data_IF_749934124581
#
_entry.id   IF_749934124581
#
_cell.length_a   1.000
_cell.length_b   1.000
_cell.length_c   1.000
_cell.angle_alpha   90.00
_cell.angle_beta   90.00
_cell.angle_gamma   90.00
#
_symmetry.space_group_name_H-M   'P 1'
#
loop_
_entity.id
_entity.type
_entity.pdbx_description
1 polymer ?
#
# COMPACT_ATOMS: atom_id res chain seq x y z
N UNK A 1 -30.68 -1.94 -11.07
CA UNK A 1 -30.31 -2.56 -9.75
C UNK A 1 -29.75 -1.62 -8.74
N UNK A 2 -30.36 -1.73 -7.54
CA UNK A 2 -29.61 -1.10 -6.75
C UNK A 2 -27.92 -1.50 -6.05
N UNK A 3 -27.71 -0.65 -5.36
CA UNK A 3 -26.20 -0.81 -5.28
C UNK A 3 -25.80 -1.13 -3.93
N UNK A 4 -24.73 -2.35 -3.35
CA UNK A 4 -24.16 -2.88 -2.15
C UNK A 4 -24.20 -1.62 -1.53
N UNK A 5 -24.85 -1.77 -0.15
CA UNK A 5 -25.03 -1.07 0.91
C UNK A 5 -24.08 -1.74 2.06
N UNK A 6 -22.72 -2.13 2.67
CA UNK A 6 -22.64 -2.93 3.47
C UNK A 6 -22.83 -1.72 4.97
N UNK A 7 -22.67 -3.03 5.87
CA UNK A 7 -23.58 -2.16 7.00
C UNK A 7 -21.70 -1.69 8.02
N UNK A 8 -22.21 -0.24 8.62
CA UNK A 8 -21.29 -0.01 9.63
C UNK A 8 -20.91 -1.34 10.49
N UNK A 9 -19.21 -1.77 10.57
CA UNK A 9 -19.10 -3.07 11.79
C UNK A 9 -17.80 -2.21 12.27
N UNK A 10 -18.09 -2.27 13.80
CA UNK A 10 -16.45 -1.91 14.55
C UNK A 10 -15.69 -3.20 14.29
N UNK A 11 -14.90 -3.08 13.69
CA UNK A 11 -13.31 -4.41 13.32
C UNK A 11 -12.58 -4.46 14.48
N UNK A 12 -12.49 -5.25 15.52
CA UNK A 12 -11.77 -4.93 16.62
C UNK A 12 -10.76 -6.86 16.84
N UNK A 13 -10.96 -7.43 15.20
CA UNK A 13 -9.92 -8.50 15.21
C UNK A 13 -8.47 -8.26 14.88
N UNK A 14 -8.00 -8.99 14.75
CA UNK A 14 -6.23 -8.56 13.58
C UNK A 14 -6.21 -8.02 12.49
N UNK A 15 -7.48 -8.05 12.03
CA UNK A 15 -7.53 -7.42 10.55
C UNK A 15 -8.86 -8.13 9.69
N UNK A 16 -9.12 -7.36 8.83
CA UNK A 16 -8.89 -5.72 8.60
C UNK A 16 -9.42 -4.93 9.94
N UNK A 17 -8.68 -3.34 9.86
CA UNK A 17 -9.01 -2.66 10.53
C UNK A 17 -10.20 -1.64 10.26
N UNK A 18 -11.03 -1.07 10.76
CA UNK A 18 -11.87 0.59 10.62
C UNK A 18 -11.02 1.41 9.42
N UNK A 19 -11.55 1.54 8.55
CA UNK A 19 -11.04 2.80 7.55
C UNK A 19 -11.26 4.09 7.87
N UNK A 20 -10.22 4.86 8.15
CA UNK A 20 -10.71 6.46 8.75
C UNK A 20 -11.37 7.03 7.10
N UNK A 21 -12.73 7.76 7.58
CA UNK A 21 -13.40 8.42 6.76
C UNK A 21 -12.47 9.31 5.88
N UNK A 22 -11.68 9.63 5.93
CA UNK A 22 -10.39 10.47 4.88
C UNK A 22 -9.72 9.89 4.30
N UNK A 23 -9.36 8.72 4.46
CA UNK A 23 -8.96 7.40 3.47
C UNK A 23 -10.01 7.46 2.91
N UNK A 24 -10.85 7.21 2.81
CA UNK A 24 -12.50 6.42 1.84
C UNK A 24 -12.94 7.38 1.13
N UNK A 25 -12.52 8.60 1.54
CA UNK A 25 -12.91 9.52 0.48
C UNK A 25 -11.77 9.63 0.11
N UNK A 26 -10.67 9.89 0.04
CA UNK A 26 -9.05 9.77 -0.83
C UNK A 26 -9.59 8.99 -1.96
N UNK A 27 -9.84 7.60 -1.87
CA UNK A 27 -9.53 6.32 -2.59
C UNK A 27 -10.96 7.07 -3.56
N UNK A 28 -12.07 7.64 -3.13
CA UNK A 28 -12.87 8.03 -4.03
C UNK A 28 -12.91 9.24 -5.10
N UNK A 29 -11.84 9.56 -5.26
CA UNK A 29 -11.34 10.48 -6.02
C UNK A 29 -10.93 10.02 -7.61
N UNK A 30 -11.12 10.89 -8.35
CA UNK A 30 -11.12 10.45 -9.50
C UNK A 30 -9.28 9.62 -10.04
N UNK A 31 -9.45 8.85 -10.79
CA UNK A 31 -7.91 8.41 -11.49
C UNK A 31 -6.97 9.46 -12.30
N UNK A 32 -5.72 9.24 -11.84
CA UNK A 32 -4.94 9.86 -13.21
C UNK A 32 -3.70 9.30 -13.57
N UNK A 33 -3.25 9.57 -14.83
CA UNK A 33 -2.29 8.87 -15.44
C UNK A 33 -1.23 8.12 -14.41
N UNK A 34 -0.31 7.08 -14.95
CA UNK A 34 0.71 6.61 -14.08
C UNK A 34 1.86 7.38 -14.61
N UNK A 35 1.86 8.22 -15.60
CA UNK A 35 2.72 8.92 -15.83
C UNK A 35 2.46 10.87 -15.79
N UNK A 36 1.52 11.03 -15.41
CA UNK A 36 1.09 12.68 -15.14
C UNK A 36 1.75 12.64 -13.69
N UNK A 37 2.44 13.75 -14.28
CA UNK A 37 3.34 14.70 -13.39
C UNK A 37 3.00 14.57 -11.52
N UNK A 38 1.85 14.63 -11.53
CA UNK A 38 1.34 15.00 -10.23
C UNK A 38 1.26 13.78 -9.43
N UNK A 39 1.03 12.78 -10.13
CA UNK A 39 1.21 11.19 -9.72
C UNK A 39 2.59 10.61 -9.36
N UNK A 40 3.69 11.74 -10.24
CA UNK A 40 5.39 10.70 -9.52
C UNK A 40 5.27 12.03 -8.57
N UNK A 41 4.75 13.14 -8.49
CA UNK A 41 5.22 14.01 -7.12
C UNK A 41 4.22 13.36 -6.18
N UNK A 42 3.35 13.23 -6.18
CA UNK A 42 2.87 11.91 -5.35
C UNK A 42 3.51 11.13 -4.54
N UNK A 43 3.75 10.64 -5.60
CA UNK A 43 4.96 9.36 -5.22
C UNK A 43 5.87 9.47 -4.81
N UNK A 44 6.90 10.47 -4.82
CA UNK A 44 7.72 10.90 -4.25
C UNK A 44 7.45 11.39 -2.41
N UNK A 45 6.57 11.76 -2.39
CA UNK A 45 6.34 12.03 -1.07
C UNK A 45 5.94 11.00 -0.60
N UNK A 46 4.80 9.96 -1.35
CA UNK A 46 4.55 8.77 -0.61
C UNK A 46 5.99 7.96 -0.03
N UNK A 47 7.02 7.85 -1.06
CA UNK A 47 8.17 7.21 -0.47
C UNK A 47 9.12 8.04 0.87
N UNK A 48 9.22 9.29 1.07
CA UNK A 48 9.32 10.36 2.33
C UNK A 48 8.82 9.47 3.15
N UNK A 49 7.38 9.28 3.26
CA UNK A 49 6.24 8.95 4.02
C UNK A 49 6.94 7.54 4.84
N UNK A 50 6.86 6.82 3.92
CA UNK A 50 7.14 5.49 3.97
C UNK A 50 8.20 5.17 4.70
N UNK A 51 9.43 5.80 4.20
CA UNK A 51 10.76 6.05 5.34
C UNK A 51 10.44 6.42 6.33
N UNK A 52 9.73 7.55 6.67
CA UNK A 52 9.38 7.90 8.35
C UNK A 52 8.44 6.71 8.81
N UNK A 53 7.76 5.94 7.90
CA UNK A 53 7.04 4.67 9.02
C UNK A 53 7.52 3.68 9.15
N UNK A 54 8.41 3.40 8.10
CA UNK A 54 9.28 2.71 8.42
C UNK A 54 10.74 2.56 9.07
N UNK A 55 10.85 3.82 9.63
CA UNK A 55 12.01 4.46 10.41
C UNK A 55 13.72 3.77 9.59
N UNK A 56 13.53 4.74 8.19
CA UNK A 56 14.94 4.22 7.92
C UNK A 56 14.88 5.20 6.44
N UNK A 57 16.32 5.29 6.01
CA UNK A 57 17.11 5.99 5.47
C UNK A 57 17.44 5.60 3.81
N UNK A 58 16.40 3.96 3.46
CA UNK A 58 17.02 3.67 1.89
C UNK A 58 16.11 4.30 1.15
N UNK A 59 16.49 5.14 0.39
CA UNK A 59 16.35 5.44 -1.27
C UNK A 59 15.50 4.68 -1.95
N UNK A 60 15.78 3.17 -2.22
CA UNK A 60 14.24 2.55 -2.76
C UNK A 60 13.81 1.71 -1.44
N UNK A 61 12.38 2.68 -0.99
CA UNK A 61 11.50 2.41 -0.35
C UNK A 61 10.39 2.83 -1.06
N UNK A 62 9.41 1.62 -1.83
CA UNK A 62 8.17 1.74 -2.42
C UNK A 62 7.29 0.81 -1.90
N UNK A 63 5.70 0.94 -2.24
CA UNK A 63 4.57 0.35 -1.60
C UNK A 63 4.81 -0.94 -3.21
N UNK A 64 4.15 -1.58 -2.83
CA UNK A 64 3.74 -2.73 -3.85
C UNK A 64 2.36 -2.61 -3.83
N UNK A 65 1.70 -2.92 -4.98
CA UNK A 65 0.41 -2.83 -4.97
C UNK A 65 -0.19 -4.11 -4.95
N UNK A 66 -0.42 -4.70 -4.00
CA UNK A 66 -0.48 -6.07 -3.39
C UNK A 66 -1.07 -6.39 -1.96
N UNK A 67 -1.60 -7.22 -1.15
CA UNK A 67 -1.67 -8.01 0.17
C UNK A 67 -0.26 -7.84 0.68
N UNK A 68 -0.17 -7.76 2.30
CA UNK A 68 1.29 -7.54 2.82
C UNK A 68 2.16 -8.79 2.38
N UNK A 69 1.14 -10.59 2.04
CA UNK A 69 1.98 -11.23 1.79
C UNK A 69 2.51 -11.17 0.87
N UNK A 70 2.70 -10.61 -0.60
CA UNK A 70 3.27 -10.22 -1.65
C UNK A 70 4.79 -9.56 -1.06
N UNK A 71 4.64 -8.32 -0.37
CA UNK A 71 6.16 -7.78 0.36
C UNK A 71 6.51 -8.77 0.89
N UNK A 72 6.40 -10.17 1.65
CA UNK A 72 7.53 -11.15 1.55
C UNK A 72 7.77 -11.95 0.30
N UNK A 73 6.88 -12.25 -0.26
CA UNK A 73 7.11 -12.63 -1.29
C UNK A 73 8.05 -11.83 -2.80
N UNK A 74 8.00 -11.08 -2.70
CA UNK A 74 8.77 -10.03 -3.57
C UNK A 74 10.22 -9.78 -2.82
N UNK A 75 10.70 -9.91 -1.71
CA UNK A 75 11.85 -9.85 -0.70
C UNK A 75 12.77 -11.13 -1.05
N UNK A 76 11.82 -12.51 -1.13
CA UNK A 76 12.18 -13.87 -0.88
C UNK A 76 12.66 -14.27 -2.61
N UNK A 77 11.77 -14.09 -3.25
CA UNK A 77 11.98 -14.19 -5.34
C UNK A 77 13.13 -13.03 -5.60
N UNK A 78 13.64 -12.02 -5.17
CA UNK A 78 14.23 -11.26 -6.05
C UNK A 78 15.85 -11.22 -5.12
N UNK A 79 15.45 -12.14 -4.03
CA UNK A 79 17.22 -12.51 -3.14
C UNK A 79 17.51 -13.58 -2.91
N UNK A 80 16.61 -14.73 -2.88
CA UNK A 80 16.90 -16.01 -2.68
C UNK A 80 16.88 -16.45 -4.25
N UNK A 81 17.74 -17.88 -4.55
CA UNK A 81 17.91 -18.13 -5.47
C UNK A 81 18.04 -20.21 -5.12
N UNK A 82 17.48 -20.88 -6.22
CA UNK A 82 17.44 -22.38 -5.93
C UNK A 82 18.97 -22.88 -5.12
N UNK A 83 18.76 -23.24 -4.09
CA UNK A 83 20.20 -23.82 -3.25
C UNK A 83 20.61 -23.43 -2.55
N UNK A 84 20.07 -22.19 -2.25
CA UNK A 84 20.35 -20.84 -1.32
C UNK A 84 20.21 -21.26 0.31
N UNK A 85 20.70 -21.53 1.33
CA UNK A 85 20.17 -21.69 3.05
C UNK A 85 19.48 -20.40 3.57
N UNK A 86 18.30 -20.45 4.02
CA UNK A 86 17.65 -19.58 4.45
C UNK A 86 17.03 -19.64 5.68
#
# INVERSE_FOLDING_TARGET
MASFQPPDVLLLGPGPSPVSRRVLDAMARPTIGHLDPRFVGMMDELKELLRFAMQTRNALTVPISAPGSAGMEAAFVNLVEPGDTV
#
